data_IF_784825898943
#
_entry.id   IF_784825898943
#
_cell.length_a   1.000
_cell.length_b   1.000
_cell.length_c   1.000
_cell.angle_alpha   90.00
_cell.angle_beta   90.00
_cell.angle_gamma   90.00
#
_symmetry.space_group_name_H-M   'P 1'
#
loop_
_entity.id
_entity.type
_entity.pdbx_description
1 polymer ?
#
# COMPACT_ATOMS: atom_id res chain seq x y z
N UNK A 1 2.69 -3.55 15.93
CA UNK A 1 2.50 -2.18 15.21
C UNK A 1 1.19 -1.68 16.19
N UNK A 2 -0.13 -2.86 15.67
CA UNK A 2 -1.53 -2.80 15.90
C UNK A 2 -1.63 -2.50 17.57
N UNK A 3 -1.14 -3.47 17.97
CA UNK A 3 -0.95 -4.41 19.23
C UNK A 3 -0.35 -3.71 20.75
N UNK A 4 0.06 -2.56 20.01
CA UNK A 4 0.93 -1.51 21.28
C UNK A 4 1.98 -0.91 20.69
N UNK A 5 1.85 -0.41 19.76
CA UNK A 5 2.72 1.23 18.91
C UNK A 5 3.71 0.15 18.47
N UNK A 6 4.56 1.72 18.08
CA UNK A 6 6.01 1.24 17.53
C UNK A 6 7.19 0.94 19.00
N UNK A 7 6.37 1.34 20.08
CA UNK A 7 7.74 0.71 21.20
C UNK A 7 7.64 -0.67 21.48
N UNK A 8 6.79 -1.15 21.56
CA UNK A 8 6.08 -2.72 21.30
C UNK A 8 6.70 -3.27 20.27
N UNK A 9 6.32 -3.18 19.49
CA UNK A 9 6.98 -3.32 17.94
C UNK A 9 8.87 -3.68 17.76
N UNK A 10 9.17 -2.38 18.16
CA UNK A 10 11.21 -2.54 18.73
C UNK A 10 11.24 -3.45 19.53
N UNK A 11 10.76 -3.41 20.72
CA UNK A 11 11.17 -4.51 21.71
C UNK A 11 11.13 -5.88 21.66
N UNK A 12 10.28 -5.93 20.26
CA UNK A 12 9.77 -7.62 19.90
C UNK A 12 10.97 -7.81 18.71
N UNK A 13 11.35 -7.13 18.02
CA UNK A 13 12.70 -7.46 17.00
C UNK A 13 14.07 -7.19 18.06
N UNK A 14 15.64 -7.74 17.05
CA UNK A 14 16.72 -8.04 17.63
C UNK A 14 17.39 -6.13 17.63
N UNK A 15 17.89 -6.29 18.36
CA UNK A 15 18.64 -5.11 18.53
C UNK A 15 19.34 -4.54 17.24
N UNK A 16 19.72 -5.49 16.73
CA UNK A 16 20.57 -5.06 14.79
C UNK A 16 19.07 -4.56 14.11
N UNK A 17 18.07 -4.79 14.33
CA UNK A 17 16.60 -4.83 13.48
C UNK A 17 16.45 -3.09 13.58
N UNK A 18 16.54 -2.98 15.11
CA UNK A 18 16.15 -2.01 15.59
C UNK A 18 17.38 -0.52 15.17
N UNK A 19 18.60 -0.85 15.19
CA UNK A 19 19.64 -0.13 15.23
C UNK A 19 19.72 0.38 13.49
N UNK A 20 19.44 -0.87 12.48
CA UNK A 20 19.05 -0.71 11.29
C UNK A 20 17.59 0.84 10.74
N UNK A 21 16.68 0.30 11.23
CA UNK A 21 15.67 1.06 11.33
C UNK A 21 15.66 2.55 11.87
N UNK A 22 16.61 2.82 12.87
CA UNK A 22 17.47 4.09 13.15
C UNK A 22 17.75 4.84 12.63
N UNK A 23 19.01 4.12 11.88
CA UNK A 23 19.73 4.77 10.88
C UNK A 23 19.61 4.35 9.55
N UNK A 24 18.43 3.84 8.68
CA UNK A 24 17.92 3.62 7.77
C UNK A 24 16.61 4.19 7.03
N UNK A 25 15.94 3.83 8.06
CA UNK A 25 14.54 4.62 7.63
C UNK A 25 14.19 5.85 7.21
N UNK A 26 15.29 7.02 8.07
CA UNK A 26 15.10 8.25 7.62
C UNK A 26 15.68 8.46 6.85
N UNK A 27 16.96 7.43 6.04
CA UNK A 27 17.11 7.43 4.83
C UNK A 27 16.55 7.09 3.29
N UNK A 28 15.32 6.42 3.90
CA UNK A 28 14.41 5.61 2.70
C UNK A 28 13.07 6.71 2.86
N UNK A 29 13.20 6.81 3.58
CA UNK A 29 11.60 7.68 4.21
C UNK A 29 11.85 9.65 4.72
N UNK A 30 13.00 10.25 4.16
CA UNK A 30 13.22 11.71 4.48
C UNK A 30 12.21 12.76 4.51
N UNK A 31 13.01 13.86 4.67
CA UNK A 31 11.78 15.02 4.99
C UNK A 31 10.76 15.50 3.68
N UNK A 32 11.54 15.17 2.50
CA UNK A 32 11.05 15.28 1.07
C UNK A 32 9.46 14.92 0.61
N UNK A 33 9.30 13.01 1.93
CA UNK A 33 8.34 12.19 2.15
C UNK A 33 7.54 13.41 2.52
N UNK A 34 7.50 14.03 3.65
CA UNK A 34 6.50 14.28 4.38
C UNK A 34 5.97 16.06 4.14
N UNK A 35 6.83 16.14 3.14
CA UNK A 35 6.28 17.78 1.64
C UNK A 35 5.12 17.03 1.15
N UNK A 36 5.28 15.76 0.21
CA UNK A 36 4.54 15.25 -0.64
C UNK A 36 3.25 14.72 -0.11
N UNK A 37 3.46 14.00 1.33
CA UNK A 37 2.18 13.67 2.51
C UNK A 37 1.47 15.33 2.25
N UNK A 38 2.06 16.48 2.32
CA UNK A 38 1.23 17.90 2.57
C UNK A 38 0.66 18.03 1.41
N UNK A 39 1.35 17.88 0.40
CA UNK A 39 0.57 18.30 -1.25
C UNK A 39 -0.41 17.31 -1.74
N UNK A 40 -0.53 15.76 -0.72
CA UNK A 40 -1.25 15.27 -1.20
C UNK A 40 -2.67 15.62 -0.72
N UNK A 41 -2.65 16.11 0.77
CA UNK A 41 -3.45 16.50 1.58
C UNK A 41 -4.31 18.25 1.48
N UNK A 42 -3.47 18.60 0.82
CA UNK A 42 -4.01 19.88 0.22
C UNK A 42 -4.83 19.49 -1.17
N UNK A 43 -4.43 18.15 -2.31
CA UNK A 43 -5.15 18.29 -3.09
C UNK A 43 -6.70 17.70 -2.74
N UNK A 44 -6.96 17.18 -1.85
CA UNK A 44 -7.77 16.40 -1.22
C UNK A 44 -8.99 17.97 -0.53
N UNK A 45 -8.00 18.25 0.32
CA UNK A 45 -8.40 19.85 0.94
C UNK A 45 -9.02 20.62 0.05
N UNK A 46 -8.95 20.79 -1.28
CA UNK A 46 -9.14 21.82 -1.90
C UNK A 46 -10.11 21.65 -3.17
N UNK A 47 -10.30 19.79 -2.91
CA UNK A 47 -10.99 19.34 -3.52
C UNK A 47 -10.66 19.12 -5.27
N UNK A 48 -9.16 19.05 -5.36
CA UNK A 48 -8.72 18.72 -6.31
C UNK A 48 -8.46 17.13 -7.05
N UNK A 49 -8.34 16.59 -5.90
CA UNK A 49 -8.62 14.52 -6.15
C UNK A 49 -9.77 14.40 -6.04
N UNK A 50 -10.80 15.01 -5.61
CA UNK A 50 -12.14 14.54 -5.54
C UNK A 50 -12.64 14.69 -7.16
N UNK A 51 -12.34 15.88 -7.66
CA UNK A 51 -12.72 16.27 -8.92
C UNK A 51 -12.12 15.54 -10.26
N UNK A 52 -10.68 15.29 -10.05
CA UNK A 52 -10.08 14.20 -11.11
C UNK A 52 -10.71 13.11 -11.00
N UNK A 53 -10.72 12.22 -9.68
CA UNK A 53 -11.32 11.07 -9.54
C UNK A 53 -12.94 10.82 -10.25
N UNK A 54 -14.21 11.62 -10.16
CA UNK A 54 -14.87 11.73 -10.70
C UNK A 54 -15.31 12.05 -12.57
N UNK A 55 -14.50 12.93 -12.10
CA UNK A 55 -13.51 13.20 -14.12
C UNK A 55 -13.56 12.34 -14.69
N UNK A 56 -12.74 11.10 -14.19
CA UNK A 56 -12.57 9.75 -15.00
C UNK A 56 -13.35 8.53 -14.99
N UNK A 57 -14.43 8.79 -13.51
CA UNK A 57 -15.53 7.88 -13.44
C UNK A 57 -16.45 8.01 -14.56
N UNK A 58 -16.95 9.50 -14.62
CA UNK A 58 -17.92 10.13 -15.50
C UNK A 58 -17.61 10.03 -17.41
N UNK A 59 -15.89 9.60 -17.39
CA UNK A 59 -15.22 9.13 -18.95
C UNK A 59 -15.65 7.46 -19.01
N UNK A 60 -16.20 6.91 -17.97
CA UNK A 60 -16.23 5.40 -18.03
C UNK A 60 -14.84 4.77 -17.89
N UNK A 61 -14.07 5.69 -16.22
CA UNK A 61 -13.15 5.60 -15.61
C UNK A 61 -11.63 4.78 -16.26
N UNK A 62 -10.99 5.24 -17.42
CA UNK A 62 -10.20 5.08 -18.37
C UNK A 62 -8.72 5.11 -17.37
N UNK A 63 -8.66 5.96 -16.32
CA UNK A 63 -7.16 5.82 -15.80
C UNK A 63 -7.36 5.09 -15.24
N UNK A 64 -8.28 4.79 -14.04
CA UNK A 64 -8.20 3.66 -12.90
C UNK A 64 -8.18 2.56 -13.37
N UNK A 65 -8.99 2.25 -14.65
CA UNK A 65 -8.50 1.00 -15.33
C UNK A 65 -7.34 0.74 -15.62
N UNK A 66 -7.06 1.78 -15.93
CA UNK A 66 -5.08 1.47 -16.70
C UNK A 66 -4.15 1.23 -14.93
N UNK A 67 -4.84 1.98 -13.94
CA UNK A 67 -3.85 1.91 -12.97
C UNK A 67 -4.33 0.30 -12.00
N UNK A 68 -5.35 0.29 -12.31
CA UNK A 68 -5.75 -0.94 -11.80
C UNK A 68 -4.84 -2.09 -12.29
N UNK A 69 -5.18 -2.20 -13.61
CA UNK A 69 -4.81 -3.41 -14.53
C UNK A 69 -3.14 -3.38 -14.28
N UNK A 70 -2.47 -2.42 -13.93
CA UNK A 70 -0.54 -2.03 -14.07
C UNK A 70 -0.61 -2.98 -12.59
N UNK A 71 -1.25 -2.51 -11.51
CA UNK A 71 -1.51 -2.93 -10.22
C UNK A 71 -1.74 -4.19 -10.35
N UNK A 72 -2.05 -5.46 -11.21
CA UNK A 72 -2.67 -6.24 -11.07
C UNK A 72 -1.43 -7.60 -11.49
N UNK A 73 -0.90 -6.83 -12.64
CA UNK A 73 0.35 -7.16 -13.21
C UNK A 73 1.64 -7.34 -12.75
N UNK A 74 1.51 -6.38 -11.67
CA UNK A 74 2.90 -6.05 -11.18
C UNK A 74 3.50 -7.74 -10.55
N UNK A 75 4.82 -7.93 -11.05
CA UNK A 75 5.68 -9.07 -10.68
C UNK A 75 5.10 -10.00 -8.79
N UNK A 76 5.19 -8.92 -7.93
CA UNK A 76 4.89 -9.40 -6.76
C UNK A 76 3.39 -10.01 -6.40
N UNK A 77 2.20 -9.91 -7.25
CA UNK A 77 1.78 -10.82 -7.37
C UNK A 77 1.24 -11.77 -8.08
N UNK A 78 2.64 -12.49 -8.87
CA UNK A 78 2.32 -13.80 -9.06
C UNK A 78 3.40 -14.55 -8.45
N UNK A 79 4.10 -13.94 -8.05
CA UNK A 79 5.45 -14.73 -6.16
C UNK A 79 4.59 -14.45 -5.39
N UNK A 80 3.32 -13.92 -4.92
CA UNK A 80 2.20 -13.60 -3.74
C UNK A 80 1.87 -14.89 -3.75
N UNK A 81 0.88 -15.30 -4.96
CA UNK A 81 -0.33 -15.93 -4.90
C UNK A 81 0.42 -17.58 -5.18
N UNK A 82 1.90 -17.93 -5.97
CA UNK A 82 2.12 -18.87 -5.64
C UNK A 82 2.82 -19.27 -3.85
N UNK A 83 2.98 -18.40 -3.12
CA UNK A 83 4.04 -18.52 -1.86
C UNK A 83 2.19 -18.68 -0.65
N UNK A 84 1.17 -17.52 -1.03
CA UNK A 84 0.53 -18.16 -0.11
C UNK A 84 -0.33 -19.35 -0.47
N UNK A 85 -0.11 -19.66 -1.58
CA UNK A 85 -0.67 -21.36 -1.81
C UNK A 85 -0.11 -22.47 -0.73
N UNK A 86 1.18 -21.93 -0.54
CA UNK A 86 1.94 -23.27 0.57
C UNK A 86 1.19 -22.93 1.90
N UNK A 87 0.40 -21.72 2.21
CA UNK A 87 0.37 -21.60 3.59
C UNK A 87 -1.03 -22.16 4.07
N UNK A 88 -0.52 -23.21 4.73
CA UNK A 88 -2.05 -24.45 5.57
C UNK A 88 -2.92 -23.39 5.80
N UNK A 89 -2.77 -22.21 6.74
CA UNK A 89 -3.61 -21.71 7.34
C UNK A 89 -4.11 -20.13 7.16
N UNK A 90 -4.02 -20.17 5.83
CA UNK A 90 -4.90 -19.47 4.87
C UNK A 90 -5.78 -20.08 4.05
N UNK A 91 -7.03 -19.42 4.93
CA UNK A 91 -8.09 -19.93 4.07
C UNK A 91 -8.72 -18.97 3.01
N UNK A 92 -9.13 -20.08 1.65
CA UNK A 92 -9.61 -18.85 0.82
C UNK A 92 -10.40 -18.24 1.00
N UNK A 93 -10.84 -16.76 0.69
CA UNK A 93 -12.42 -16.31 1.43
C UNK A 93 -13.43 -16.52 -0.36
N UNK A 94 -14.65 -16.48 -0.15
CA UNK A 94 -15.77 -17.17 -1.05
C UNK A 94 -15.83 -15.57 -1.59
N UNK A 95 -15.66 -14.61 -1.02
CA UNK A 95 -15.71 -13.25 -2.18
C UNK A 95 -14.51 -12.83 -2.39
N UNK A 96 -13.28 -13.28 -3.02
CA UNK A 96 -12.27 -12.52 -3.41
C UNK A 96 -12.14 -13.41 -4.65
N UNK A 97 -11.73 -13.03 -6.01
CA UNK A 97 -10.79 -13.54 -7.06
C UNK A 97 -9.54 -13.15 -6.65
N UNK A 98 -8.65 -14.13 -6.38
CA UNK A 98 -7.42 -14.05 -6.48
C UNK A 98 -6.86 -13.43 -7.84
N UNK A 99 -6.23 -12.28 -7.33
CA UNK A 99 -5.31 -11.96 -8.58
C UNK A 99 -6.06 -10.34 -9.19
N UNK A 100 -7.31 -10.15 -8.15
CA UNK A 100 -8.33 -9.12 -9.21
C UNK A 100 -8.51 -8.03 -8.20
N UNK A 101 -8.38 -6.73 -8.41
CA UNK A 101 -8.44 -6.09 -7.71
C UNK A 101 -9.55 -5.61 -7.38
N UNK A 102 -10.74 -5.80 -8.33
CA UNK A 102 -12.48 -5.70 -8.54
C UNK A 102 -12.95 -6.30 -7.48
N UNK A 103 -13.93 -5.89 -6.92
CA UNK A 103 -14.68 -6.41 -5.49
C UNK A 103 -16.25 -6.83 -6.38
#
# INVERSE_FOLDING_TARGET
MYEGGIAKQRWSVSDTAEYGDYVSGPRVIGPEVKVRMREVLSDIQDGSFAKRFVADQDAGAPEFLALRAKGEAHPIEGVGRTLRKLFSWIKNSDDYKEGVAAR
#
